data_IF_494006070408
#
_entry.id   IF_494006070408
#
_cell.length_a   1.000
_cell.length_b   1.000
_cell.length_c   1.000
_cell.angle_alpha   90.00
_cell.angle_beta   90.00
_cell.angle_gamma   90.00
#
_symmetry.space_group_name_H-M   'P 1'
#
loop_
_entity.id
_entity.type
_entity.pdbx_description
1 polymer ?
#
# COMPACT_ATOMS: atom_id res chain seq x y z
N UNK A 1 -9.71 12.88 -0.73
CA UNK A 1 -8.85 13.84 -0.25
C UNK A 1 -7.40 13.11 0.09
N UNK A 2 -6.54 13.86 -0.31
CA UNK A 2 -5.01 13.65 -0.58
C UNK A 2 -4.43 13.58 0.78
N UNK A 3 -3.73 12.23 0.87
CA UNK A 3 -3.08 12.30 2.39
C UNK A 3 -1.53 11.86 1.75
N UNK A 4 -0.71 12.03 2.57
CA UNK A 4 0.35 11.75 3.21
C UNK A 4 0.62 10.24 3.17
N UNK A 5 1.55 9.75 2.95
CA UNK A 5 1.63 7.96 3.92
C UNK A 5 3.53 7.85 3.72
N UNK A 6 3.65 7.26 4.22
CA UNK A 6 5.19 6.96 4.87
C UNK A 6 4.85 5.60 4.63
N UNK A 7 5.79 5.03 3.63
CA UNK A 7 5.89 3.97 3.62
C UNK A 7 6.92 2.75 4.21
N UNK A 8 6.95 1.15 4.73
CA UNK A 8 7.32 0.68 5.74
C UNK A 8 8.86 0.27 5.03
N UNK A 9 10.10 0.69 5.34
CA UNK A 9 11.56 1.01 4.83
C UNK A 9 11.46 -0.78 4.73
N UNK A 10 12.19 -1.37 3.18
CA UNK A 10 12.18 -2.38 2.78
C UNK A 10 10.56 -3.09 2.16
N UNK A 11 9.66 -2.60 2.37
CA UNK A 11 8.23 -3.19 2.38
C UNK A 11 8.37 -3.56 0.36
N UNK A 12 7.76 -4.22 -0.45
CA UNK A 12 7.15 -4.00 -1.07
C UNK A 12 6.47 -2.96 -2.17
N UNK A 13 5.74 -2.49 -1.12
CA UNK A 13 5.30 -1.06 -1.53
C UNK A 13 6.43 -0.06 -1.64
N UNK A 14 6.89 0.13 -0.73
CA UNK A 14 8.60 1.38 -0.86
C UNK A 14 9.19 0.84 -1.85
N UNK A 15 9.51 -0.17 -2.48
CA UNK A 15 10.30 -0.85 -3.53
C UNK A 15 9.22 0.00 -4.57
N UNK A 16 8.01 -0.47 -4.51
CA UNK A 16 7.23 -0.34 -6.11
C UNK A 16 6.94 1.52 -6.71
N UNK A 17 7.12 2.04 -5.43
CA UNK A 17 7.09 3.52 -5.60
C UNK A 17 8.13 4.31 -5.32
N UNK A 18 9.15 3.20 -5.16
CA UNK A 18 10.88 3.97 -5.87
C UNK A 18 10.96 5.17 -4.26
N UNK A 19 10.33 5.10 -3.54
CA UNK A 19 10.38 6.47 -2.08
C UNK A 19 9.84 5.92 -0.88
N UNK A 20 10.25 6.73 0.38
CA UNK A 20 9.77 6.57 1.80
C UNK A 20 8.59 6.70 1.41
N UNK A 21 7.93 7.88 1.26
CA UNK A 21 6.63 8.65 1.24
C UNK A 21 5.86 9.21 -0.11
N UNK A 22 5.00 9.48 -0.08
CA UNK A 22 3.77 9.97 -1.23
C UNK A 22 2.42 10.48 -0.79
N UNK A 23 1.72 10.95 -1.82
CA UNK A 23 0.42 11.71 -1.42
C UNK A 23 -0.35 10.74 -2.51
N UNK A 24 -1.45 10.28 -1.53
CA UNK A 24 -2.61 9.47 -2.59
C UNK A 24 -4.14 9.88 -2.31
N UNK A 25 -4.60 9.18 -3.01
CA UNK A 25 -6.14 10.42 -2.87
C UNK A 25 -7.17 8.38 -1.93
N UNK A 26 -7.88 9.68 -1.09
CA UNK A 26 -8.70 7.94 -0.37
C UNK A 26 -9.82 9.09 -0.56
N UNK A 27 -11.35 8.22 -0.25
CA UNK A 27 -12.49 9.05 0.51
C UNK A 27 -13.08 7.80 1.42
N UNK A 28 -12.51 7.76 2.31
CA UNK A 28 -13.02 6.90 3.96
C UNK A 28 -12.28 7.51 4.86
N UNK A 29 -13.22 7.15 5.71
CA UNK A 29 -12.77 7.68 6.94
C UNK A 29 -12.23 6.32 7.88
N UNK A 30 -12.89 5.16 7.21
CA UNK A 30 -12.75 3.73 8.08
C UNK A 30 -10.84 3.56 8.04
N UNK A 31 -10.43 2.92 9.26
CA UNK A 31 -9.44 2.28 9.18
C UNK A 31 -9.22 0.90 9.63
N UNK A 32 -7.88 0.48 9.79
CA UNK A 32 -7.74 -0.84 10.51
C UNK A 32 -7.98 -0.57 12.06
N UNK A 33 -8.59 -1.07 12.65
CA UNK A 33 -8.93 -0.93 14.35
C UNK A 33 -7.48 -1.15 14.85
N UNK A 34 -6.44 -0.35 15.64
CA UNK A 34 -5.25 -0.62 16.63
C UNK A 34 -5.25 -2.00 17.46
N UNK A 35 -6.17 -2.17 17.64
CA UNK A 35 -6.40 -3.43 18.37
C UNK A 35 -5.91 -4.77 17.70
N UNK A 36 -6.33 -4.95 16.76
CA UNK A 36 -6.45 -5.67 15.52
C UNK A 36 -4.82 -5.52 14.82
N UNK A 37 -4.52 -4.04 14.22
CA UNK A 37 -2.76 -4.03 13.66
C UNK A 37 -1.76 -4.96 14.54
N UNK A 38 -1.94 -4.66 15.80
CA UNK A 38 -0.18 -5.64 16.57
C UNK A 38 -0.99 -6.91 16.02
N UNK A 39 -1.82 -7.76 16.48
CA UNK A 39 -1.88 -8.97 15.71
C UNK A 39 -2.22 -9.46 14.83
N UNK A 40 -1.90 -8.50 13.44
CA UNK A 40 -2.14 -8.92 12.13
C UNK A 40 -0.51 -9.36 11.65
N UNK A 41 0.58 -7.71 12.59
CA UNK A 41 1.54 -8.20 12.40
C UNK A 41 2.75 -9.22 12.76
N UNK A 42 2.14 -10.15 13.96
CA UNK A 42 2.38 -11.16 14.21
C UNK A 42 2.82 -12.14 13.25
N UNK A 43 1.96 -12.22 12.48
CA UNK A 43 2.14 -13.61 11.16
C UNK A 43 2.91 -12.83 9.52
N UNK A 44 2.30 -13.42 8.74
CA UNK A 44 3.31 -13.06 7.43
C UNK A 44 2.58 -11.77 7.17
N UNK A 45 1.69 -10.95 7.69
CA UNK A 45 1.01 -9.92 7.08
C UNK A 45 1.50 -8.84 7.80
N UNK A 46 2.35 -8.00 6.98
CA UNK A 46 3.01 -6.86 7.45
C UNK A 46 2.40 -5.31 6.90
N UNK A 47 2.30 -4.74 8.01
CA UNK A 47 2.19 -2.95 7.92
C UNK A 47 3.07 -2.74 6.46
N UNK A 48 2.40 -1.89 5.37
CA UNK A 48 3.49 -1.66 4.67
C UNK A 48 3.47 0.12 4.22
N UNK A 49 2.33 0.98 4.89
CA UNK A 49 2.29 2.04 4.96
C UNK A 49 1.50 2.49 6.09
N UNK A 50 1.50 4.00 6.65
CA UNK A 50 0.99 4.89 7.16
C UNK A 50 0.72 6.32 6.95
N UNK A 51 -0.07 6.63 7.49
CA UNK A 51 -0.43 8.27 7.12
C UNK A 51 0.24 9.03 8.15
N UNK A 52 0.40 10.03 7.93
CA UNK A 52 1.12 10.99 8.86
C UNK A 52 0.73 11.24 10.96
N UNK A 53 -0.88 10.17 11.02
CA UNK A 53 -1.28 10.13 12.69
C UNK A 53 -0.84 8.57 12.82
N UNK A 54 -0.11 7.99 12.21
CA UNK A 54 0.55 6.85 12.06
C UNK A 54 -0.44 5.43 12.16
N UNK A 55 -1.40 6.00 11.39
CA UNK A 55 -2.44 4.93 11.20
C UNK A 55 -2.14 3.82 9.90
N UNK A 56 -2.68 2.57 10.08
CA UNK A 56 -2.03 1.71 8.85
C UNK A 56 -3.27 2.05 7.45
N UNK A 57 -2.42 2.23 6.19
CA UNK A 57 -3.06 2.18 4.91
C UNK A 57 -3.07 1.80 4.03
N UNK A 58 -1.91 1.02 3.86
CA UNK A 58 -1.65 -0.31 3.53
C UNK A 58 -1.18 -1.28 4.11
N UNK A 59 -1.05 -2.50 3.74
CA UNK A 59 -0.66 -3.77 4.32
C UNK A 59 -0.48 -4.86 3.01
N UNK A 60 0.97 -5.77 3.46
CA UNK A 60 0.86 -6.36 2.08
C UNK A 60 1.68 -8.10 3.05
N UNK A 61 1.46 -9.18 2.23
CA UNK A 61 1.30 -10.59 2.39
C UNK A 61 2.82 -10.82 2.32
N UNK A 62 3.91 -11.20 3.16
CA UNK A 62 4.81 -12.25 3.31
C UNK A 62 4.84 -13.70 2.52
N UNK A 63 5.66 -14.10 1.67
CA UNK A 63 5.43 -15.53 1.17
C UNK A 63 4.85 -15.47 -0.56
N UNK A 64 3.67 -14.43 -0.52
CA UNK A 64 2.93 -14.20 -1.72
C UNK A 64 3.59 -13.63 -2.76
N UNK A 65 3.17 -14.38 -3.85
CA UNK A 65 3.94 -13.69 -5.01
C UNK A 65 3.72 -11.98 -5.36
N UNK A 66 1.82 -11.70 -5.39
CA UNK A 66 2.24 -10.60 -4.90
C UNK A 66 1.05 -10.07 -4.30
N UNK A 67 0.57 -9.62 -3.20
CA UNK A 67 -0.27 -9.13 -2.19
C UNK A 67 -0.01 -8.09 -1.25
N UNK A 68 -1.10 -6.81 -2.04
CA UNK A 68 -0.88 -5.18 -1.32
C UNK A 68 -2.59 -5.22 -1.35
N UNK A 69 -2.83 -4.82 -0.28
CA UNK A 69 -4.31 -4.29 0.38
C UNK A 69 -3.93 -2.50 0.89
N UNK A 70 -4.52 -1.56 -0.06
CA UNK A 70 -4.72 -0.24 0.51
C UNK A 70 -5.88 -0.03 0.48
N UNK A 71 -5.68 1.11 1.92
CA UNK A 71 -6.99 2.19 1.64
C UNK A 71 -7.13 3.03 0.62
N UNK A 72 -5.74 3.64 0.30
CA UNK A 72 -6.05 4.57 -0.54
C UNK A 72 -5.93 4.05 -1.78
N UNK A 73 -6.25 4.54 -2.76
CA UNK A 73 -7.11 4.69 -4.40
C UNK A 73 -5.87 4.89 -5.64
N UNK A 74 -4.88 4.38 -5.67
CA UNK A 74 -3.91 4.16 -6.75
C UNK A 74 -4.53 4.83 -7.97
N UNK A 75 -5.42 3.51 -8.34
CA UNK A 75 -6.04 4.43 -9.82
C UNK A 75 -6.61 5.64 -9.93
N UNK A 76 -6.82 6.09 -8.89
CA UNK A 76 -7.06 7.67 -9.28
C UNK A 76 -6.09 8.31 -9.88
N UNK A 77 -4.78 8.31 -9.75
CA UNK A 77 -3.46 8.54 -10.11
C UNK A 77 -4.04 8.71 -11.90
N UNK A 78 -4.50 7.83 -12.42
CA UNK A 78 -4.59 7.62 -13.98
C UNK A 78 -5.90 8.81 -14.27
N UNK A 79 -6.15 9.44 -13.24
CA UNK A 79 -7.07 10.88 -13.91
C UNK A 79 -6.64 12.04 -14.33
N UNK A 80 -5.05 11.71 -13.77
CA UNK A 80 -4.62 12.78 -13.91
C UNK A 80 -3.57 12.22 -15.01
N UNK A 81 -3.57 11.26 -16.10
CA UNK A 81 -2.67 10.44 -17.33
C UNK A 81 -1.39 9.89 -16.31
N UNK A 82 -1.87 10.01 -14.87
CA UNK A 82 -0.03 9.06 -14.85
C UNK A 82 -0.86 7.49 -14.51
N UNK A 83 0.58 6.66 -14.93
CA UNK A 83 0.64 5.68 -14.37
C UNK A 83 0.27 4.42 -13.26
N UNK A 84 -0.46 4.35 -12.17
CA UNK A 84 -0.61 3.88 -11.24
C UNK A 84 0.82 2.96 -10.80
N UNK A 85 2.15 2.84 -9.90
CA UNK A 85 3.12 2.73 -10.02
C UNK A 85 2.20 1.07 -9.26
N UNK A 86 1.50 1.16 -8.27
CA UNK A 86 0.79 -0.45 -7.88
C UNK A 86 0.27 -0.80 -8.60
N UNK A 87 -0.01 -0.44 -9.57
CA UNK A 87 -1.34 -1.27 -11.00
C UNK A 87 -0.01 -1.91 -11.80
N UNK A 88 0.96 -1.40 -12.12
CA UNK A 88 1.57 -1.50 -12.87
C UNK A 88 2.47 -2.54 -12.22
N UNK A 89 2.69 -2.81 -11.54
CA UNK A 89 3.77 -3.96 -10.51
C UNK A 89 2.81 -5.09 -10.47
N UNK A 90 1.12 -4.83 -10.08
CA UNK A 90 0.86 -5.82 -10.22
C UNK A 90 0.24 -6.37 -11.02
N UNK A 91 0.18 -6.28 -12.33
CA UNK A 91 0.35 -6.37 -13.25
C UNK A 91 1.36 -7.04 -14.22
N UNK A 92 2.79 -6.49 -13.72
CA UNK A 92 3.58 -7.05 -13.97
C UNK A 92 3.81 -8.64 -13.29
N UNK A 93 3.55 -8.39 -11.96
CA UNK A 93 3.58 -9.72 -11.27
C UNK A 93 2.44 -11.01 -11.80
N UNK A 94 1.44 -10.72 -12.08
CA UNK A 94 0.68 -11.39 -12.99
C UNK A 94 0.84 -11.88 -14.29
N UNK A 95 1.97 -11.45 -14.90
CA UNK A 95 2.29 -11.68 -16.56
C UNK A 95 3.30 -12.58 -16.33
N UNK A 96 4.36 -12.34 -15.09
CA UNK A 96 5.46 -13.00 -14.34
C UNK A 96 5.23 -14.43 -13.87
N UNK A 97 3.58 -15.14 -13.87
CA UNK A 97 3.37 -16.20 -13.60
C UNK A 97 2.44 -16.91 -14.44
N UNK A 98 2.40 -16.28 -15.64
CA UNK A 98 1.90 -16.54 -16.94
C UNK A 98 3.07 -18.01 -17.58
#
# INVERSE_FOLDING_TARGET
MKGALHFEPGSRLAKIYGCESAHEEYHCSFGLNPHYAERLSTGPMKVAARDEEGSVRAIELDGHPFFIATLFQPERSALHNRLPPLVKAFVAAVAAQA
#
